data_IF_444044163549
#
_entry.id   IF_444044163549
#
_cell.length_a   1.000
_cell.length_b   1.000
_cell.length_c   1.000
_cell.angle_alpha   90.00
_cell.angle_beta   90.00
_cell.angle_gamma   90.00
#
_symmetry.space_group_name_H-M   'P 1'
#
loop_
_entity.id
_entity.type
_entity.pdbx_description
1 polymer ?
#
# COMPACT_ATOMS: atom_id res chain seq x y z
N UNK A 1 -9.04 -18.94 12.51
CA UNK A 1 -9.54 -17.62 11.98
C UNK A 1 -8.45 -16.48 12.12
N UNK A 2 -8.03 -15.96 10.60
CA UNK A 2 -7.74 -14.91 10.41
C UNK A 2 -7.46 -13.86 11.40
N UNK A 3 -5.81 -13.00 11.71
CA UNK A 3 -5.93 -12.56 12.73
C UNK A 3 -6.10 -11.03 11.76
N UNK A 4 -7.23 -10.31 12.02
CA UNK A 4 -7.20 -9.04 11.38
C UNK A 4 -6.23 -7.97 12.42
N UNK A 5 -6.05 -8.09 13.42
CA UNK A 5 -5.13 -7.27 13.68
C UNK A 5 -3.60 -7.40 13.53
N UNK A 6 -3.41 -7.79 12.42
CA UNK A 6 -1.81 -7.30 11.31
C UNK A 6 -2.49 -6.05 10.52
N UNK A 7 -3.80 -6.15 10.04
CA UNK A 7 -3.56 -5.72 9.02
C UNK A 7 -3.13 -4.25 9.13
N UNK A 8 -3.67 -3.40 10.28
CA UNK A 8 -3.14 -2.10 10.90
C UNK A 8 -1.82 -2.27 10.97
N UNK A 9 -0.92 -3.29 11.66
CA UNK A 9 0.36 -2.93 11.85
C UNK A 9 1.12 -3.26 10.16
N UNK A 10 0.40 -3.90 9.39
CA UNK A 10 1.57 -4.06 8.07
C UNK A 10 1.12 -3.00 7.20
N UNK A 11 -0.14 -2.08 7.13
CA UNK A 11 -0.40 -0.57 6.72
C UNK A 11 0.61 0.52 7.34
N UNK A 12 0.52 0.58 8.72
CA UNK A 12 2.03 1.40 9.42
C UNK A 12 3.07 0.91 8.81
N UNK A 13 3.11 -0.13 8.57
CA UNK A 13 4.71 -0.37 7.88
C UNK A 13 4.92 0.50 6.81
N UNK A 14 3.90 -0.08 6.18
CA UNK A 14 4.28 0.40 4.58
C UNK A 14 3.86 2.03 4.40
N UNK A 15 3.17 2.22 5.29
CA UNK A 15 2.98 3.95 5.22
C UNK A 15 4.34 5.01 6.04
N UNK A 16 5.58 3.93 7.15
CA UNK A 16 6.12 4.46 7.20
C UNK A 16 7.42 4.17 6.50
N UNK A 17 7.35 3.23 5.56
CA UNK A 17 8.46 3.08 5.19
C UNK A 17 8.44 3.94 3.51
N UNK A 18 6.85 4.31 3.08
CA UNK A 18 7.10 5.62 1.90
C UNK A 18 7.15 6.55 2.06
N UNK A 19 6.84 6.89 3.43
CA UNK A 19 6.97 8.58 4.09
C UNK A 19 8.54 8.72 4.37
N UNK A 20 9.31 7.60 4.53
CA UNK A 20 10.97 7.43 5.19
C UNK A 20 11.40 7.61 3.61
N UNK A 21 11.00 7.30 2.71
CA UNK A 21 11.71 7.21 1.32
C UNK A 21 12.11 8.52 0.55
N UNK A 22 13.04 9.29 0.60
CA UNK A 22 13.32 10.64 0.06
C UNK A 22 12.42 10.65 -1.48
N UNK A 23 13.26 9.48 -2.34
CA UNK A 23 13.01 9.56 -3.58
C UNK A 23 11.01 9.45 -3.80
N UNK A 24 10.11 8.71 -3.36
CA UNK A 24 8.85 8.38 -2.83
C UNK A 24 7.93 9.73 -2.63
N UNK A 25 8.67 10.51 -1.39
CA UNK A 25 8.80 11.61 -1.33
C UNK A 25 8.65 13.17 -2.55
N UNK A 26 9.61 13.15 -2.69
CA UNK A 26 10.01 14.21 -3.73
C UNK A 26 9.17 13.65 -4.60
N UNK A 27 9.03 12.30 -5.15
CA UNK A 27 7.89 12.20 -6.19
C UNK A 27 6.32 12.56 -6.17
N UNK A 28 5.99 12.16 -5.36
CA UNK A 28 4.56 13.06 -4.67
C UNK A 28 4.88 14.59 -4.95
N UNK A 29 5.87 15.27 -4.69
CA UNK A 29 5.72 16.60 -4.98
C UNK A 29 4.47 17.36 -4.13
N UNK A 30 4.33 17.21 -2.76
CA UNK A 30 3.29 17.83 -2.16
C UNK A 30 3.68 19.12 -1.92
N UNK A 31 2.27 19.89 -2.33
CA UNK A 31 2.43 21.25 -2.07
C UNK A 31 1.54 21.49 -0.96
N UNK A 32 1.33 21.14 -0.20
CA UNK A 32 0.03 21.44 0.74
C UNK A 32 0.57 22.44 2.18
N UNK A 33 0.23 23.50 2.33
CA UNK A 33 0.72 24.43 3.71
C UNK A 33 0.44 23.40 4.81
N UNK A 34 1.15 23.47 5.63
CA UNK A 34 1.54 22.83 7.11
C UNK A 34 2.15 21.69 6.73
N UNK A 35 2.56 21.54 5.56
CA UNK A 35 3.38 20.24 5.45
C UNK A 35 4.74 20.20 6.11
N UNK A 36 5.55 20.02 7.53
CA UNK A 36 6.87 20.21 7.55
C UNK A 36 7.98 19.67 7.96
N UNK A 37 7.31 18.37 7.90
CA UNK A 37 7.58 17.07 8.20
C UNK A 37 6.88 16.00 6.99
N UNK A 38 7.86 14.93 6.97
CA UNK A 38 7.41 13.81 6.35
C UNK A 38 6.54 12.93 7.14
N UNK A 39 6.20 13.01 8.57
CA UNK A 39 4.96 12.54 9.06
C UNK A 39 3.82 13.30 8.98
N UNK A 40 4.01 15.05 8.23
CA UNK A 40 2.09 15.20 8.18
C UNK A 40 1.98 15.14 6.99
N UNK A 41 3.07 14.25 6.05
CA UNK A 41 2.16 13.52 4.78
C UNK A 41 0.99 12.18 4.97
N UNK A 42 0.97 11.82 6.45
CA UNK A 42 0.22 10.41 7.07
C UNK A 42 -1.11 11.54 6.63
N UNK A 43 -2.28 10.34 6.42
CA UNK A 43 -3.39 10.92 6.59
C UNK A 43 -3.78 12.26 5.42
N UNK A 44 -3.28 13.16 4.79
CA UNK A 44 -2.73 14.01 4.15
C UNK A 44 -2.53 14.00 2.31
N UNK A 45 -1.91 12.91 2.23
CA UNK A 45 -1.19 12.64 0.97
C UNK A 45 -0.93 10.70 0.87
N UNK A 46 -0.61 10.28 1.84
CA UNK A 46 -0.20 8.90 2.00
C UNK A 46 -1.43 8.33 3.31
N UNK A 47 -2.21 7.33 2.77
CA UNK A 47 -3.44 7.22 3.58
C UNK A 47 -3.54 5.64 3.45
N UNK A 48 -4.12 4.68 4.81
CA UNK A 48 -3.90 3.77 5.35
C UNK A 48 -5.62 3.03 5.17
N UNK A 49 -6.09 3.71 4.22
CA UNK A 49 -8.07 3.57 3.78
C UNK A 49 -8.36 4.29 2.25
N UNK A 50 -9.20 3.58 1.56
CA UNK A 50 -9.71 4.32 0.39
C UNK A 50 -10.20 5.61 0.95
N UNK A 51 -9.49 6.69 -0.10
CA UNK A 51 -9.68 7.95 0.14
C UNK A 51 -10.25 8.37 -1.52
N UNK A 52 -11.71 9.16 -1.14
CA UNK A 52 -12.14 9.89 -2.31
C UNK A 52 -11.42 10.82 -3.11
N UNK A 53 -11.01 11.28 -4.07
CA UNK A 53 -9.91 11.88 -4.79
C UNK A 53 -10.58 13.49 -4.60
N UNK A 54 -11.90 13.44 -4.63
CA UNK A 54 -12.57 14.90 -4.57
C UNK A 54 -13.27 15.60 -3.43
N UNK A 55 -12.95 14.77 -2.21
CA UNK A 55 -12.77 14.99 -1.01
C UNK A 55 -11.45 16.02 -0.72
N UNK A 56 -10.40 15.70 -1.84
CA UNK A 56 -8.97 16.30 -1.40
C UNK A 56 -8.84 17.19 -1.93
N UNK A 57 -9.60 19.04 -2.22
CA UNK A 57 -9.13 19.71 -2.57
C UNK A 57 -7.75 20.42 -3.21
N UNK A 58 -7.12 20.24 -2.19
CA UNK A 58 -5.33 20.75 -2.33
C UNK A 58 -4.53 19.59 -2.59
N UNK A 59 -4.67 18.60 -2.92
CA UNK A 59 -4.13 17.36 -3.01
C UNK A 59 -4.28 16.76 -5.08
N UNK A 60 -2.72 17.01 -5.12
CA UNK A 60 -2.90 16.54 -6.94
C UNK A 60 -2.41 14.89 -6.69
N UNK A 61 -1.37 14.42 -5.90
CA UNK A 61 -1.53 12.92 -6.32
C UNK A 61 -1.29 12.86 -4.57
N UNK A 62 -1.97 11.75 -4.71
CA UNK A 62 -1.55 10.72 -3.67
C UNK A 62 -2.00 9.14 -3.37
N UNK A 63 -1.53 8.54 -2.44
CA UNK A 63 -1.33 7.08 -2.35
C UNK A 63 -2.29 6.39 -1.19
N UNK A 64 -3.06 5.68 -1.13
CA UNK A 64 -3.73 5.23 -0.23
C UNK A 64 -3.82 3.42 -0.87
N UNK A 65 -3.87 2.71 0.51
CA UNK A 65 -2.98 1.36 1.32
C UNK A 65 -4.07 0.97 1.55
N UNK A 66 -4.68 -0.45 0.78
CA UNK A 66 -5.58 -1.47 1.46
C UNK A 66 -4.74 -2.87 1.85
N UNK A 67 -5.26 -3.34 2.87
CA UNK A 67 -4.45 -4.99 3.14
C UNK A 67 -5.99 -5.66 2.95
N UNK A 68 -6.18 -6.71 2.07
CA UNK A 68 -7.23 -7.44 2.18
C UNK A 68 -6.49 -8.74 2.37
N UNK A 69 -7.44 -9.65 3.24
CA UNK A 69 -7.30 -11.22 3.89
C UNK A 69 -8.61 -11.42 3.25
N UNK A 70 -8.48 -12.76 2.43
CA UNK A 70 -9.76 -13.20 1.52
C UNK A 70 -10.37 -14.09 2.35
N UNK A 71 -11.65 -14.19 2.58
CA UNK A 71 -12.69 -14.72 3.54
C UNK A 71 -12.34 -16.02 2.82
N UNK A 72 -12.28 -17.20 4.09
CA UNK A 72 -12.22 -18.79 4.41
C UNK A 72 -12.11 -19.87 3.14
N UNK A 73 -11.20 -19.53 2.09
CA UNK A 73 -10.18 -20.36 1.13
C UNK A 73 -9.07 -21.30 2.25
N UNK A 74 -8.81 -21.10 2.80
CA UNK A 74 -7.89 -22.13 3.45
C UNK A 74 -8.31 -23.45 3.40
N UNK A 75 -6.98 -23.47 2.78
CA UNK A 75 -6.60 -25.08 2.97
C UNK A 75 -6.66 -25.98 4.62
N UNK A 76 -7.86 -26.52 4.58
CA UNK A 76 -7.59 -27.23 5.89
C UNK A 76 -6.82 -28.05 6.04
N UNK A 77 -5.88 -28.32 6.81
CA UNK A 77 -5.09 -29.53 6.84
C UNK A 77 -5.89 -30.43 8.21
N UNK A 78 -6.09 -31.48 7.34
CA UNK A 78 -6.81 -32.58 8.19
C UNK A 78 -6.49 -33.08 9.67
N UNK A 79 -5.36 -32.27 9.49
CA UNK A 79 -3.92 -32.87 11.11
C UNK A 79 -4.69 -31.50 11.92
N UNK A 80 -4.34 -30.73 11.67
CA UNK A 80 -4.09 -29.25 12.61
C UNK A 80 -4.82 -28.15 12.86
N UNK A 81 -5.90 -28.24 12.20
CA UNK A 81 -7.05 -27.18 11.80
C UNK A 81 -6.48 -25.45 11.79
N UNK A 82 -5.60 -26.25 11.02
CA UNK A 82 -4.48 -24.46 10.76
C UNK A 82 -5.40 -24.11 9.26
N UNK A 83 -5.42 -22.68 9.55
CA UNK A 83 -6.18 -22.10 8.10
C UNK A 83 -5.12 -21.26 7.32
N UNK A 84 -5.00 -21.29 6.71
CA UNK A 84 -4.10 -21.23 5.72
C UNK A 84 -4.46 -19.58 5.07
N UNK A 85 -3.91 -18.41 5.29
CA UNK A 85 -4.53 -17.29 4.42
C UNK A 85 -3.57 -16.15 3.61
N UNK A 86 -3.68 -15.97 2.34
CA UNK A 86 -2.71 -14.99 1.81
C UNK A 86 -3.19 -13.89 1.34
N UNK A 87 -2.57 -13.22 2.04
CA UNK A 87 -3.21 -11.54 2.31
C UNK A 87 -2.83 -10.57 0.53
N UNK A 88 -3.40 -9.82 0.73
CA UNK A 88 -3.03 -8.98 -0.48
C UNK A 88 -3.19 -7.45 -0.33
N UNK A 89 -1.69 -6.94 -0.90
CA UNK A 89 -1.67 -5.31 -0.52
C UNK A 89 -2.22 -4.63 -1.67
N UNK A 90 -2.95 -3.99 -1.65
CA UNK A 90 -3.69 -3.28 -2.79
C UNK A 90 -3.30 -1.50 -2.35
N UNK A 91 -2.07 -0.93 -3.16
CA UNK A 91 -2.00 0.35 -3.65
C UNK A 91 -2.27 1.05 -4.47
N UNK A 92 -3.20 2.11 -4.26
CA UNK A 92 -3.23 2.93 -5.56
C UNK A 92 -2.69 4.50 -5.32
N UNK A 93 -2.08 4.76 -6.74
CA UNK A 93 -1.59 5.99 -6.64
C UNK A 93 -2.07 6.85 -7.68
N UNK A 94 -2.96 7.83 -6.88
CA UNK A 94 -3.94 8.58 -7.94
C UNK A 94 -3.09 9.77 -7.99
N UNK A 95 -3.11 10.46 -9.23
CA UNK A 95 -3.01 12.06 -9.44
C UNK A 95 -3.77 12.72 -10.49
N UNK A 96 -4.24 14.01 -10.49
CA UNK A 96 -4.44 14.74 -10.97
C UNK A 96 -3.66 14.85 -12.48
N UNK A 97 -4.71 14.69 -13.58
CA UNK A 97 -4.13 14.78 -14.94
C UNK A 97 -3.02 16.11 -15.07
N UNK A 98 -3.25 17.19 -14.73
CA UNK A 98 -2.00 18.31 -14.87
C UNK A 98 -1.00 17.93 -14.10
N UNK A 99 -1.08 17.15 -12.70
CA UNK A 99 0.32 16.98 -12.19
C UNK A 99 0.88 15.59 -12.16
N UNK A 100 0.96 14.72 -13.43
CA UNK A 100 1.13 13.89 -14.41
C UNK A 100 2.60 14.08 -14.39
N UNK A 101 3.07 15.65 -14.84
CA UNK A 101 4.38 15.66 -15.11
C UNK A 101 5.45 15.69 -14.34
N UNK A 102 6.39 14.88 -13.59
CA UNK A 102 7.18 15.16 -12.60
C UNK A 102 8.44 16.67 -13.42
N UNK A 103 8.09 17.30 -12.83
CA UNK A 103 8.84 18.53 -13.37
C UNK A 103 9.92 18.80 -12.26
N UNK A 104 10.14 18.68 -10.94
CA UNK A 104 10.55 18.45 -9.94
C UNK A 104 11.64 17.79 -9.62
N UNK A 105 11.72 16.54 -10.69
CA UNK A 105 12.89 15.78 -10.47
C UNK A 105 13.86 15.69 -11.49
N UNK A 106 15.09 16.16 -12.20
CA UNK A 106 15.54 16.25 -13.15
C UNK A 106 15.94 15.30 -13.75
N UNK A 107 15.66 14.51 -15.17
CA UNK A 107 16.02 13.80 -15.90
C UNK A 107 14.86 12.71 -15.95
N UNK A 108 13.78 12.43 -14.57
CA UNK A 108 12.84 11.63 -15.13
C UNK A 108 12.13 12.11 -16.39
N UNK A 109 11.63 10.76 -17.40
CA UNK A 109 10.90 11.01 -18.71
C UNK A 109 9.64 10.65 -18.53
N UNK A 110 9.19 9.81 -17.46
CA UNK A 110 8.07 8.89 -17.28
C UNK A 110 6.69 9.48 -16.27
N UNK A 111 5.86 9.14 -16.73
CA UNK A 111 4.68 10.28 -15.86
C UNK A 111 4.98 10.11 -14.17
N UNK A 112 3.91 10.63 -13.49
CA UNK A 112 4.36 10.40 -11.98
C UNK A 112 3.90 9.27 -11.49
N UNK A 113 2.76 8.80 -11.58
CA UNK A 113 2.20 7.16 -11.31
C UNK A 113 2.98 6.32 -11.82
N UNK A 114 3.46 6.61 -13.24
CA UNK A 114 4.56 5.16 -13.16
C UNK A 114 6.14 5.22 -12.81
N UNK A 115 6.33 6.37 -12.13
CA UNK A 115 7.59 7.12 -11.84
C UNK A 115 7.10 6.13 -10.24
N UNK A 116 6.30 6.70 -9.29
CA UNK A 116 5.90 6.30 -8.08
C UNK A 116 5.64 5.36 -7.86
N UNK A 117 5.07 4.46 -9.44
CA UNK A 117 5.10 2.73 -9.07
C UNK A 117 6.12 2.04 -9.28
N UNK A 118 7.50 2.16 -9.65
CA UNK A 118 8.64 2.01 -9.62
C UNK A 118 9.30 1.75 -8.45
N UNK A 119 9.46 3.07 -8.09
CA UNK A 119 9.57 3.69 -6.66
C UNK A 119 9.57 2.50 -5.39
N UNK A 120 8.17 2.41 -5.42
CA UNK A 120 6.99 1.98 -4.60
C UNK A 120 7.46 -0.05 -4.84
N UNK A 121 7.91 -0.37 -6.26
CA UNK A 121 7.80 -1.62 -6.61
C UNK A 121 9.16 -2.07 -5.92
N UNK A 122 10.17 -1.22 -6.10
CA UNK A 122 11.49 -1.42 -5.49
C UNK A 122 11.28 -1.51 -4.20
N UNK A 123 10.60 -0.49 -3.27
CA UNK A 123 10.88 -0.57 -2.08
C UNK A 123 9.87 -1.54 -1.13
N UNK A 124 8.97 -2.57 -2.37
CA UNK A 124 8.19 -3.54 -1.42
C UNK A 124 8.66 -4.87 -1.58
N UNK A 125 9.22 -4.75 -3.17
CA UNK A 125 9.44 -5.99 -3.60
C UNK A 125 10.17 -6.72 -3.14
N UNK A 126 9.90 -8.05 -3.11
CA UNK A 126 10.51 -9.27 -2.35
C UNK A 126 11.11 -9.19 -1.11
N UNK A 127 10.37 -8.40 0.07
CA UNK A 127 10.51 -8.09 1.29
C UNK A 127 9.52 -8.97 2.20
N UNK A 128 10.21 -9.55 3.16
CA UNK A 128 9.33 -10.33 4.09
C UNK A 128 9.08 -9.69 5.95
N UNK A 129 9.70 -8.60 5.67
CA UNK A 129 9.25 -8.23 7.02
C UNK A 129 8.49 -7.24 7.81
N UNK A 130 7.79 -7.33 6.76
CA UNK A 130 5.91 -7.03 7.07
C UNK A 130 4.84 -8.09 8.04
N UNK A 131 5.78 -9.23 8.55
CA UNK A 131 5.08 -10.13 9.23
C UNK A 131 4.12 -11.10 8.49
N UNK A 132 4.06 -10.97 6.96
CA UNK A 132 3.12 -11.97 6.42
C UNK A 132 3.22 -12.18 5.64
N UNK A 133 4.75 -12.72 5.40
CA UNK A 133 5.61 -13.70 4.24
C UNK A 133 6.53 -13.07 3.14
N UNK A 134 7.30 -13.20 2.52
CA UNK A 134 7.78 -12.47 1.37
C UNK A 134 6.74 -12.23 0.57
N UNK A 135 6.34 -10.70 0.06
CA UNK A 135 5.36 -10.00 -0.95
C UNK A 135 6.02 -10.26 -1.87
N UNK A 136 5.21 -10.08 -3.04
CA UNK A 136 5.95 -10.16 -4.48
C UNK A 136 4.62 -9.36 -5.33
N UNK A 137 5.24 -8.79 -6.52
CA UNK A 137 4.10 -7.66 -7.12
C UNK A 137 3.57 -8.51 -7.91
N UNK A 138 1.94 -8.80 -8.24
CA UNK A 138 1.31 -9.46 -9.20
C UNK A 138 0.90 -8.73 -10.17
N UNK A 139 0.25 -7.49 -10.56
CA UNK A 139 -0.38 -6.65 -10.62
C UNK A 139 0.10 -5.14 -10.85
N UNK A 140 0.38 -4.62 -11.64
CA UNK A 140 0.27 -3.08 -11.66
C UNK A 140 -0.25 -2.33 -13.18
N UNK A 141 -1.55 -2.01 -13.07
CA UNK A 141 -2.09 -1.40 -13.85
C UNK A 141 -2.97 0.01 -13.82
N UNK A 142 -3.05 0.39 -15.18
CA UNK A 142 -3.80 1.78 -15.16
C UNK A 142 -4.89 1.94 -15.68
N UNK A 143 -5.44 2.89 -14.63
CA UNK A 143 -6.78 3.15 -14.86
C UNK A 143 -7.40 4.62 -14.81
N UNK A 144 -8.76 5.34 -14.41
CA UNK A 144 -8.90 5.83 -14.44
C UNK A 144 -10.35 5.94 -13.41
N UNK A 145 -10.28 7.43 -12.32
CA UNK A 145 -11.12 7.85 -11.86
C UNK A 145 -11.91 8.59 -12.12
N UNK A 146 -13.06 8.78 -12.52
CA UNK A 146 -13.42 9.62 -13.70
C UNK A 146 -13.13 10.54 -14.67
N UNK A 147 -13.18 12.04 -14.60
CA UNK A 147 -12.60 12.34 -15.77
C UNK A 147 -11.12 13.21 -15.67
N UNK A 148 -10.66 13.36 -14.23
CA UNK A 148 -9.21 13.95 -14.30
C UNK A 148 -8.33 13.21 -13.46
N UNK A 149 -8.80 12.48 -12.98
CA UNK A 149 -7.67 11.44 -12.11
C UNK A 149 -7.58 10.44 -12.78
N UNK A 150 -6.21 9.78 -13.07
CA UNK A 150 -5.49 8.91 -13.54
C UNK A 150 -4.70 8.41 -12.26
N UNK A 151 -5.07 6.85 -12.41
CA UNK A 151 -5.00 5.81 -10.93
C UNK A 151 -4.22 4.76 -11.66
N UNK A 152 -3.02 4.32 -11.15
CA UNK A 152 -2.20 3.10 -10.75
C UNK A 152 -2.48 2.42 -9.71
N UNK A 153 -3.16 1.04 -10.19
CA UNK A 153 -3.30 0.26 -8.85
C UNK A 153 -2.14 -0.66 -9.10
N UNK A 154 -1.41 -0.66 -7.86
CA UNK A 154 -0.35 -1.92 -7.81
C UNK A 154 -0.92 -3.24 -6.67
N UNK A 155 -0.72 -4.70 -6.96
CA UNK A 155 -1.65 -5.78 -6.23
C UNK A 155 0.07 -6.38 -6.17
N UNK A 156 0.10 -6.72 -4.79
CA UNK A 156 1.26 -7.24 -4.04
C UNK A 156 0.85 -8.31 -3.46
N UNK A 157 1.01 -9.53 -3.27
CA UNK A 157 0.80 -10.98 -2.81
C UNK A 157 1.85 -11.70 -2.02
N UNK A 158 1.68 -11.99 -1.00
CA UNK A 158 2.74 -13.21 -0.20
C UNK A 158 2.57 -14.23 -1.25
N UNK A 159 4.17 -14.30 -1.14
CA UNK A 159 4.42 -16.04 -2.07
C UNK A 159 4.15 -16.84 -1.35
N UNK A 160 4.73 -17.27 0.07
CA UNK A 160 4.16 -18.16 0.65
C UNK A 160 2.83 -17.97 1.76
N UNK A 161 2.28 -19.09 1.76
CA UNK A 161 0.64 -19.15 2.88
C UNK A 161 1.72 -18.83 4.57
N UNK A 162 1.50 -17.82 4.85
CA UNK A 162 1.94 -17.57 6.39
C UNK A 162 0.90 -18.02 7.46
N UNK A 163 1.49 -18.96 8.55
CA UNK A 163 0.95 -19.28 9.09
C UNK A 163 0.87 -18.11 10.22
N UNK A 164 1.96 -16.97 10.62
CA UNK A 164 1.74 -15.84 11.29
C UNK A 164 0.59 -14.99 11.30
N UNK A 165 -0.51 -15.22 10.04
CA UNK A 165 -1.95 -14.69 10.32
C UNK A 165 -2.81 -15.93 11.20
N UNK A 166 -2.54 -16.79 11.03
CA UNK A 166 -3.52 -18.27 12.56
C UNK A 166 -3.53 -17.69 13.23
N UNK A 167 -4.75 -17.60 14.21
CA UNK A 167 -4.47 -17.96 15.83
C UNK A 167 -4.80 -19.09 16.39
N UNK A 168 -3.73 -19.98 16.95
CA UNK A 168 -3.89 -21.41 17.30
C UNK A 168 -5.31 -20.93 18.53
N UNK A 169 -5.84 -21.96 18.86
CA UNK A 169 -6.93 -21.93 20.06
C UNK A 169 -6.25 -21.53 20.88
N UNK A 170 -4.97 -21.60 21.38
CA UNK A 170 -4.34 -21.51 22.72
C UNK A 170 -3.92 -20.33 22.88
N UNK A 171 -4.21 -19.31 22.04
CA UNK A 171 -3.97 -17.82 22.03
C UNK A 171 -4.57 -16.66 22.58
N UNK A 172 -5.83 -17.56 23.10
CA UNK A 172 -6.98 -16.89 23.29
C UNK A 172 -6.83 -16.42 25.06
N UNK A 173 -5.84 -16.93 25.81
CA UNK A 173 -6.10 -16.61 26.99
C UNK A 173 -4.62 -15.64 27.46
N UNK A 174 -4.11 -14.62 26.46
CA UNK A 174 -3.82 -13.45 26.75
C UNK A 174 -4.02 -11.87 26.31
N UNK A 175 -5.23 -11.87 27.56
CA UNK A 175 -6.21 -10.50 27.34
C UNK A 175 -6.58 -9.68 26.36
#
# INVERSE_FOLDING_TARGET
MANSSIIGKVKNKIVRDLINDPDIVAAINCQIDGVEDNEDLINRVIFDFNQNPYTLRDVQTFITIQVHIPEDRGFYSNSDKRVFVKPTIEIWITSHEDHMRVKNIPKITQNRNDYLSTLIDRRLNGRSDFGIGEIELKSNVETSYEQNYLVRVMIFETKDLNNSLCIDEDDREIE
#
